data_IF_318187901681
#
_entry.id   IF_318187901681
#
_cell.length_a   1.000
_cell.length_b   1.000
_cell.length_c   1.000
_cell.angle_alpha   90.00
_cell.angle_beta   90.00
_cell.angle_gamma   90.00
#
_symmetry.space_group_name_H-M   'P 1'
#
loop_
_entity.id
_entity.type
_entity.pdbx_description
1 polymer ?
#
# COMPACT_ATOMS: atom_id res chain seq x y z
N UNK A 1 -27.73 12.59 28.88
CA UNK A 1 -26.46 13.25 28.14
C UNK A 1 -26.43 12.02 26.78
N UNK A 2 -26.65 12.52 25.31
CA UNK A 2 -26.19 11.92 24.27
C UNK A 2 -24.99 11.55 24.24
N UNK A 3 -24.08 10.15 24.45
CA UNK A 3 -23.01 10.20 24.28
C UNK A 3 -22.30 10.65 23.04
N UNK A 4 -21.53 11.43 22.74
CA UNK A 4 -21.10 11.95 21.43
C UNK A 4 -19.86 10.48 21.55
N UNK A 5 -19.74 10.46 19.81
CA UNK A 5 -19.01 9.58 19.36
C UNK A 5 -17.80 10.25 19.28
N UNK A 6 -16.52 9.04 18.62
CA UNK A 6 -15.48 9.33 17.58
C UNK A 6 -15.51 10.17 16.59
N UNK A 7 -16.43 9.30 15.54
CA UNK A 7 -16.63 10.01 14.35
C UNK A 7 -17.84 11.48 14.57
N UNK A 8 -18.28 11.59 15.44
CA UNK A 8 -19.14 13.08 15.89
C UNK A 8 -18.33 14.32 16.32
N UNK A 9 -17.23 13.94 16.46
CA UNK A 9 -16.48 14.97 17.18
C UNK A 9 -15.95 16.70 16.05
N UNK A 10 -16.25 16.42 14.83
CA UNK A 10 -15.58 17.21 13.67
C UNK A 10 -17.02 18.21 13.46
N UNK A 11 -18.33 17.20 13.68
CA UNK A 11 -19.29 17.93 13.32
C UNK A 11 -19.74 19.35 14.39
N UNK A 12 -19.59 18.41 15.70
CA UNK A 12 -19.77 19.10 16.99
C UNK A 12 -18.87 20.23 17.12
N UNK A 13 -17.59 20.50 16.83
CA UNK A 13 -16.87 21.97 16.61
C UNK A 13 -17.49 22.74 15.45
N UNK A 14 -17.70 22.21 14.06
CA UNK A 14 -18.38 23.15 13.34
C UNK A 14 -19.55 23.51 13.79
N UNK A 15 -20.44 22.82 14.89
CA UNK A 15 -22.02 23.52 15.41
C UNK A 15 -21.60 24.72 16.59
N UNK A 16 -20.16 24.06 17.06
CA UNK A 16 -19.78 25.50 18.16
C UNK A 16 -19.53 26.86 17.38
N UNK A 17 -18.67 27.06 16.23
CA UNK A 17 -18.51 27.94 15.49
C UNK A 17 -20.03 28.43 14.60
N UNK A 18 -20.93 28.38 14.24
CA UNK A 18 -21.85 28.51 13.46
C UNK A 18 -22.98 29.17 14.13
N UNK A 19 -22.70 28.50 15.62
CA UNK A 19 -23.61 29.55 16.41
C UNK A 19 -23.10 30.59 17.42
N UNK A 20 -21.88 30.72 16.55
CA UNK A 20 -21.00 32.21 17.40
C UNK A 20 -20.45 33.27 16.45
N UNK A 21 -20.15 34.34 16.75
CA UNK A 21 -20.08 35.42 16.20
C UNK A 21 -18.19 35.57 15.61
N UNK A 22 -17.74 34.29 16.51
CA UNK A 22 -16.29 34.53 16.34
C UNK A 22 -15.55 34.02 15.32
N UNK A 23 -16.46 33.47 14.08
CA UNK A 23 -16.02 32.85 13.01
C UNK A 23 -16.02 34.27 12.07
N UNK A 24 -16.56 35.22 12.31
CA UNK A 24 -16.34 36.39 11.63
C UNK A 24 -15.15 37.17 11.71
N UNK A 25 -14.66 36.74 13.12
CA UNK A 25 -12.95 37.32 13.17
C UNK A 25 -12.08 36.26 12.57
N UNK A 26 -12.35 35.32 12.12
CA UNK A 26 -11.07 34.19 11.79
C UNK A 26 -10.76 34.43 10.03
N UNK A 27 -9.29 34.07 10.09
CA UNK A 27 -9.51 34.00 9.02
C UNK A 27 -9.06 31.70 8.47
N UNK A 28 -8.72 31.42 9.39
CA UNK A 28 -8.56 29.96 9.39
C UNK A 28 -8.78 29.20 10.57
N UNK A 29 -9.33 28.04 10.79
CA UNK A 29 -9.87 26.93 11.89
C UNK A 29 -8.82 25.91 11.48
N UNK A 30 -8.40 25.73 12.45
CA UNK A 30 -7.31 23.99 12.59
C UNK A 30 -8.26 23.60 13.70
N UNK A 31 -8.91 22.37 13.24
CA UNK A 31 -9.62 21.43 14.19
C UNK A 31 -8.05 20.46 14.23
N UNK A 32 -7.22 19.92 15.51
CA UNK A 32 -6.26 18.77 15.83
C UNK A 32 -7.01 17.84 16.53
N UNK A 33 -6.79 16.66 16.41
CA UNK A 33 -6.99 15.53 16.80
C UNK A 33 -5.74 14.63 17.42
N UNK A 34 -5.65 14.71 18.66
CA UNK A 34 -4.45 14.23 18.90
C UNK A 34 -4.44 12.59 19.02
N UNK A 35 -3.53 12.08 20.00
CA UNK A 35 -3.16 10.58 19.79
C UNK A 35 -4.15 9.75 20.41
N UNK A 36 -5.09 10.13 21.05
CA UNK A 36 -5.56 10.19 21.90
C UNK A 36 -7.19 10.24 21.47
N UNK A 37 -7.28 10.89 20.71
CA UNK A 37 -8.56 11.44 20.02
C UNK A 37 -9.19 12.52 20.45
N UNK A 38 -8.17 13.18 21.53
CA UNK A 38 -8.91 14.48 21.91
C UNK A 38 -8.55 15.58 21.34
N UNK A 39 -9.66 16.50 20.55
CA UNK A 39 -10.00 17.75 19.77
C UNK A 39 -9.24 19.00 20.70
N UNK A 40 -8.44 19.65 19.96
CA UNK A 40 -7.77 21.17 20.30
C UNK A 40 -8.15 21.87 19.07
N UNK A 41 -7.71 23.30 19.25
CA UNK A 41 -7.90 23.82 17.98
C UNK A 41 -6.91 25.14 17.85
N UNK A 42 -6.63 25.53 17.07
CA UNK A 42 -5.96 26.44 16.41
C UNK A 42 -6.77 27.42 15.55
N UNK A 43 -6.44 28.95 16.18
CA UNK A 43 -7.16 29.65 15.14
C UNK A 43 -6.43 31.05 14.87
N UNK A 44 -6.08 31.29 13.61
CA UNK A 44 -5.64 32.42 12.96
C UNK A 44 -6.87 33.05 12.95
N UNK A 45 -6.73 34.58 13.54
CA UNK A 45 -7.57 35.96 13.34
C UNK A 45 -7.12 36.88 12.09
N UNK A 46 -8.39 37.11 11.73
CA UNK A 46 -8.20 38.04 10.57
C UNK A 46 -7.05 39.09 10.84
N UNK A 47 -6.08 39.76 9.76
CA UNK A 47 -4.80 40.58 10.25
C UNK A 47 -5.80 41.64 10.68
N UNK A 48 -4.78 42.00 11.33
CA UNK A 48 -5.53 43.58 12.78
C UNK A 48 -6.60 43.10 13.42
N UNK A 49 -6.79 42.02 13.91
CA UNK A 49 -8.31 41.40 14.85
C UNK A 49 -7.37 40.51 16.35
N UNK A 50 -7.14 41.23 17.07
CA UNK A 50 -7.57 40.57 18.33
C UNK A 50 -8.84 39.65 18.73
N UNK A 51 -8.62 38.54 19.44
CA UNK A 51 -9.69 37.61 19.70
C UNK A 51 -9.95 37.83 21.44
N UNK A 52 -11.15 38.66 21.31
CA UNK A 52 -11.44 39.25 23.22
C UNK A 52 -11.63 37.63 23.83
N UNK A 53 -10.51 37.91 24.92
CA UNK A 53 -10.78 36.71 25.69
C UNK A 53 -12.36 36.32 26.43
N UNK A 54 -13.04 37.04 26.54
CA UNK A 54 -14.90 36.86 26.80
C UNK A 54 -14.92 35.80 25.52
N UNK A 55 -14.94 36.24 24.11
CA UNK A 55 -15.48 35.56 23.12
C UNK A 55 -14.63 34.16 23.32
N UNK A 56 -13.21 33.83 23.62
CA UNK A 56 -12.85 32.52 23.82
C UNK A 56 -13.28 31.97 24.71
N UNK A 57 -13.65 32.57 25.96
CA UNK A 57 -14.32 31.98 26.81
C UNK A 57 -15.76 30.93 27.03
N UNK A 58 -16.01 31.73 25.89
CA UNK A 58 -17.45 31.39 25.53
C UNK A 58 -17.22 30.46 24.30
N UNK A 59 -16.38 30.25 23.58
CA UNK A 59 -16.09 29.08 22.88
C UNK A 59 -15.47 27.53 23.45
N UNK A 60 -15.11 28.12 24.26
CA UNK A 60 -14.45 26.93 25.68
C UNK A 60 -15.47 26.27 26.28
N UNK A 61 -16.54 26.97 26.64
CA UNK A 61 -17.35 26.48 27.43
C UNK A 61 -18.53 25.52 26.24
N UNK A 62 -18.55 26.50 25.07
CA UNK A 62 -19.42 25.27 24.14
C UNK A 62 -18.56 24.51 24.02
N UNK A 63 -17.53 24.11 23.69
CA UNK A 63 -16.86 22.51 23.38
C UNK A 63 -16.69 22.04 24.40
N UNK A 64 -16.66 22.31 25.80
CA UNK A 64 -16.54 21.53 27.00
C UNK A 64 -17.82 20.57 26.85
N UNK A 65 -19.40 21.74 26.47
CA UNK A 65 -20.48 21.16 26.54
C UNK A 65 -20.72 20.04 25.32
N UNK A 66 -20.43 20.67 23.75
CA UNK A 66 -20.68 19.85 23.02
C UNK A 66 -19.62 18.44 22.96
N UNK A 67 -18.58 18.68 23.20
CA UNK A 67 -17.05 17.47 23.31
C UNK A 67 -16.95 16.83 24.12
N UNK A 68 -17.89 16.81 25.78
CA UNK A 68 -17.13 16.72 26.62
C UNK A 68 -16.16 16.12 27.13
N UNK A 69 -16.18 14.66 26.68
CA UNK A 69 -14.79 13.79 27.33
C UNK A 69 -13.52 14.27 26.07
N UNK A 70 -14.31 14.31 25.15
CA UNK A 70 -13.11 14.53 23.70
C UNK A 70 -12.64 16.07 24.03
N UNK A 71 -12.87 17.05 24.42
CA UNK A 71 -12.33 18.15 24.58
C UNK A 71 -11.03 18.08 24.75
N UNK A 72 -10.03 18.90 24.36
CA UNK A 72 -8.25 18.68 24.75
C UNK A 72 -8.43 19.95 25.95
N UNK A 73 -9.39 21.06 25.81
CA UNK A 73 -8.71 22.06 26.52
C UNK A 73 -7.63 23.16 26.19
N UNK A 74 -7.03 22.66 25.22
CA UNK A 74 -6.26 23.75 24.12
C UNK A 74 -6.99 25.13 23.15
N UNK A 75 -7.26 26.03 22.99
CA UNK A 75 -6.91 26.48 21.95
C UNK A 75 -5.78 27.36 21.80
N UNK A 76 -5.17 27.04 20.64
CA UNK A 76 -3.91 28.24 20.33
C UNK A 76 -4.42 29.27 19.54
N UNK A 77 -3.63 30.15 19.62
CA UNK A 77 -2.93 31.50 18.76
C UNK A 77 -2.23 31.60 18.35
N UNK A 78 -1.64 32.01 16.66
CA UNK A 78 -0.67 32.60 16.21
C UNK A 78 0.56 33.16 17.50
N UNK A 79 0.13 34.14 18.50
CA UNK A 79 0.82 34.82 19.04
C UNK A 79 0.37 33.95 20.46
N UNK A 80 2.12 33.19 21.16
CA UNK A 80 2.21 32.98 22.07
C UNK A 80 3.46 33.05 22.56
N UNK A 81 3.62 32.98 24.29
CA UNK A 81 5.32 33.76 24.49
C UNK A 81 5.95 32.70 25.62
N UNK A 82 5.18 31.46 24.97
CA UNK A 82 5.96 30.14 25.81
C UNK A 82 7.04 29.63 24.84
N UNK A 83 8.25 29.12 25.42
CA UNK A 83 9.30 28.62 24.97
C UNK A 83 9.05 27.47 23.71
N UNK A 84 9.64 27.50 22.57
CA UNK A 84 8.73 26.43 21.55
C UNK A 84 7.71 26.80 20.73
N UNK A 85 6.62 27.69 21.28
CA UNK A 85 5.53 28.17 20.72
C UNK A 85 5.41 27.99 19.64
N UNK A 86 6.48 28.66 18.95
CA UNK A 86 6.56 29.11 17.45
C UNK A 86 6.84 27.74 16.57
N UNK A 87 7.70 27.26 17.13
CA UNK A 87 7.41 25.73 16.71
C UNK A 87 6.46 25.02 16.27
N UNK A 88 6.10 24.84 17.48
CA UNK A 88 4.88 24.40 17.37
C UNK A 88 3.33 25.28 16.60
N UNK A 89 3.84 26.23 16.41
CA UNK A 89 2.86 27.26 15.18
C UNK A 89 3.17 26.33 13.96
N UNK A 90 4.41 26.55 13.47
CA UNK A 90 5.11 26.09 12.44
C UNK A 90 4.94 24.72 11.98
N UNK A 91 4.62 23.94 12.69
CA UNK A 91 4.46 21.88 12.53
C UNK A 91 3.20 22.17 12.54
N UNK A 92 1.96 23.09 12.94
CA UNK A 92 0.85 22.93 12.90
C UNK A 92 0.08 23.38 11.32
N UNK A 93 0.96 24.45 11.14
CA UNK A 93 0.78 25.25 9.66
C UNK A 93 1.29 24.04 8.73
N UNK A 94 2.71 23.46 8.57
CA UNK A 94 2.94 22.67 7.82
C UNK A 94 2.58 21.33 7.66
N UNK A 95 1.77 20.92 8.27
CA UNK A 95 1.22 19.36 8.87
C UNK A 95 -0.70 19.12 8.23
N UNK A 96 -1.15 20.27 8.56
CA UNK A 96 -2.50 20.96 8.74
C UNK A 96 -2.65 20.60 7.07
N UNK A 97 -4.02 19.92 6.55
CA UNK A 97 -4.45 19.67 5.72
C UNK A 97 -6.21 20.34 5.38
N UNK A 98 -6.66 21.02 4.34
CA UNK A 98 -7.79 21.29 3.93
C UNK A 98 -9.22 20.41 4.23
N UNK A 99 -9.84 20.76 5.06
CA UNK A 99 -11.19 19.74 5.91
C UNK A 99 -11.45 19.43 4.47
N UNK A 100 -11.99 18.27 4.56
CA UNK A 100 -13.54 17.71 3.19
C UNK A 100 -14.49 18.60 3.08
N UNK A 101 -15.28 19.20 4.24
CA UNK A 101 -15.69 20.40 4.00
C UNK A 101 -15.54 21.74 4.02
N UNK A 102 -14.31 22.12 3.93
CA UNK A 102 -13.83 23.01 3.66
C UNK A 102 -13.70 23.73 1.79
N UNK A 103 -14.91 24.59 2.71
CA UNK A 103 -15.96 25.38 0.99
C UNK A 103 -14.64 26.26 -0.24
N UNK A 104 -13.67 26.50 0.47
CA UNK A 104 -12.72 27.99 0.42
C UNK A 104 -12.97 29.51 1.32
N UNK A 105 -14.74 29.58 1.48
CA UNK A 105 -15.15 30.66 2.28
C UNK A 105 -13.86 30.83 3.86
N UNK A 106 -14.07 31.95 3.75
CA UNK A 106 -13.47 32.30 5.55
C UNK A 106 -14.45 32.20 6.39
N UNK A 107 -14.15 31.84 7.35
CA UNK A 107 -12.76 30.68 7.54
C UNK A 107 -12.17 29.82 6.74
N UNK A 108 -11.37 29.72 5.97
CA UNK A 108 -10.87 28.32 5.95
C UNK A 108 -10.51 27.13 6.84
N UNK A 109 -11.05 25.94 7.13
CA UNK A 109 -11.07 24.69 7.64
C UNK A 109 -10.36 24.03 7.46
N UNK A 110 -9.43 23.39 8.17
CA UNK A 110 -8.08 22.68 8.47
C UNK A 110 -8.27 21.45 8.90
N UNK A 111 -7.89 20.10 8.73
CA UNK A 111 -7.65 19.07 10.20
C UNK A 111 -6.25 18.79 10.02
N UNK A 112 -5.68 18.78 11.48
CA UNK A 112 -4.60 18.36 11.47
C UNK A 112 -4.61 16.64 12.89
N UNK A 113 -4.57 15.34 11.90
CA UNK A 113 -4.69 14.54 12.70
C UNK A 113 -3.29 14.00 13.25
N UNK A 114 -3.34 13.56 14.61
CA UNK A 114 -2.19 12.92 15.21
C UNK A 114 -1.89 11.13 15.25
N UNK A 115 -1.38 10.75 14.37
CA UNK A 115 -1.40 9.17 14.89
C UNK A 115 0.05 8.26 15.44
N UNK A 116 -0.29 7.72 16.58
CA UNK A 116 0.48 6.51 16.75
C UNK A 116 1.39 5.27 15.70
N UNK A 117 0.70 5.29 14.89
CA UNK A 117 0.11 4.18 13.92
C UNK A 117 -0.49 4.53 12.65
N UNK A 118 -0.55 3.43 11.68
CA UNK A 118 -1.24 3.29 10.88
C UNK A 118 -0.89 4.60 9.55
N UNK A 119 0.12 5.72 9.34
CA UNK A 119 -0.08 6.64 8.53
C UNK A 119 0.05 6.67 7.41
N UNK A 120 0.33 5.62 6.40
CA UNK A 120 0.26 5.25 5.09
C UNK A 120 -1.05 4.94 4.90
N UNK A 121 -1.55 4.04 5.79
CA UNK A 121 -3.46 4.32 5.62
C UNK A 121 -4.23 5.51 6.09
N UNK A 122 -3.92 6.49 6.97
CA UNK A 122 -4.33 7.84 7.21
C UNK A 122 -3.89 8.76 6.59
N UNK A 123 -2.83 8.86 5.84
CA UNK A 123 -2.14 10.08 5.10
C UNK A 123 -2.75 10.58 3.64
N UNK A 124 -2.98 12.03 4.45
CA UNK A 124 -3.77 12.54 3.04
C UNK A 124 -2.90 13.82 2.15
N UNK A 125 -1.66 13.44 2.17
CA UNK A 125 -0.95 14.30 1.43
C UNK A 125 -0.38 13.08 0.48
N UNK A 126 0.01 14.20 -0.80
CA UNK A 126 0.50 13.12 -2.35
C UNK A 126 1.78 12.98 -1.51
N UNK A 127 1.64 11.30 -2.14
CA UNK A 127 2.87 10.67 -1.93
C UNK A 127 3.84 10.33 -3.64
N UNK A 128 5.11 9.99 -3.93
CA UNK A 128 5.46 10.13 -4.87
C UNK A 128 6.06 8.68 -4.19
N UNK A 129 6.21 7.33 -5.50
CA UNK A 129 6.44 6.36 -5.66
C UNK A 129 8.12 6.75 -5.46
N UNK A 130 9.50 5.72 -5.81
CA UNK A 130 10.94 5.77 -5.90
C UNK A 130 11.15 6.66 -7.00
N UNK A 131 10.57 6.69 -8.13
CA UNK A 131 10.85 7.15 -9.14
C UNK A 131 8.93 7.41 -9.97
N UNK A 132 9.62 8.62 -10.70
CA UNK A 132 8.22 9.21 -11.44
C UNK A 132 7.61 8.31 -12.31
N UNK A 133 6.31 7.86 -12.34
CA UNK A 133 5.51 7.03 -13.38
C UNK A 133 6.24 7.28 -14.69
N UNK A 134 6.80 8.41 -15.00
CA UNK A 134 6.62 8.60 -16.88
C UNK A 134 8.46 8.04 -16.93
N UNK A 135 9.44 8.02 -15.72
CA UNK A 135 10.82 6.77 -16.22
C UNK A 135 10.04 5.55 -16.55
N UNK A 136 9.15 5.00 -15.76
CA UNK A 136 8.37 3.56 -15.95
C UNK A 136 7.91 3.80 -17.09
N UNK A 137 6.60 4.49 -17.14
CA UNK A 137 6.12 4.37 -19.02
C UNK A 137 7.52 4.46 -19.72
N UNK A 138 8.47 4.94 -19.78
CA UNK A 138 9.36 5.06 -20.94
C UNK A 138 10.51 3.94 -20.99
N UNK A 139 10.14 2.86 -19.41
CA UNK A 139 11.34 1.82 -19.83
C UNK A 139 12.74 1.93 -19.36
N UNK A 140 12.87 3.22 -18.56
CA UNK A 140 14.18 3.77 -17.82
C UNK A 140 14.14 3.53 -16.24
N UNK A 141 12.81 2.79 -15.83
CA UNK A 141 13.08 2.20 -14.76
C UNK A 141 12.31 1.43 -14.53
N UNK A 142 12.00 0.19 -13.24
CA UNK A 142 10.94 -0.84 -13.39
C UNK A 142 9.85 0.27 -12.89
N UNK A 143 8.40 -1.25 -13.26
CA UNK A 143 7.30 -0.97 -12.27
C UNK A 143 7.84 -1.48 -10.99
N UNK A 144 6.95 -0.72 -9.75
CA UNK A 144 6.90 -1.22 -9.00
C UNK A 144 5.36 -1.80 -8.51
N UNK A 145 4.93 -3.08 -8.28
CA UNK A 145 3.80 -3.53 -8.17
C UNK A 145 3.55 -4.42 -6.92
N UNK A 146 2.26 -3.40 -6.02
CA UNK A 146 2.34 -4.52 -5.01
C UNK A 146 1.03 -5.32 -4.45
N UNK A 147 1.34 -6.47 -4.51
CA UNK A 147 -0.10 -7.65 -4.41
C UNK A 147 -0.32 -7.33 -2.67
N UNK A 148 -1.88 -7.10 -2.39
CA UNK A 148 -1.99 -6.40 -1.69
C UNK A 148 -3.68 -7.31 -1.50
N UNK A 149 -4.01 -8.18 0.13
CA UNK A 149 -5.18 -8.33 0.37
C UNK A 149 -5.74 -8.04 1.72
N UNK A 150 -6.97 -7.58 1.85
CA UNK A 150 -7.27 -7.26 2.88
C UNK A 150 -7.24 -8.21 4.47
N UNK A 151 -7.64 -9.76 4.00
CA UNK A 151 -7.83 -10.98 4.32
C UNK A 151 -6.64 -11.62 4.15
N UNK A 152 -5.83 -12.86 4.76
CA UNK A 152 -5.00 -13.49 4.65
C UNK A 152 -5.63 -14.83 4.15
N UNK A 153 -4.97 -15.63 3.38
CA UNK A 153 -5.05 -16.60 2.45
C UNK A 153 -5.91 -17.22 1.74
N UNK A 154 -5.88 -15.87 0.92
CA UNK A 154 -6.59 -15.36 -0.31
C UNK A 154 -6.03 -15.96 -1.64
N UNK A 155 -4.53 -16.49 -1.84
CA UNK A 155 -3.61 -16.80 -2.64
C UNK A 155 -2.87 -15.86 -3.35
N UNK A 156 -2.36 -14.53 -2.43
CA UNK A 156 -2.34 -13.47 -3.11
C UNK A 156 -0.36 -13.34 -3.14
N UNK A 157 0.41 -14.38 -2.43
CA UNK A 157 1.69 -14.81 -2.09
C UNK A 157 1.86 -15.68 -3.46
N UNK A 158 0.98 -16.31 -4.04
CA UNK A 158 0.95 -17.79 -4.78
C UNK A 158 0.82 -16.93 -6.32
N UNK A 159 -0.31 -16.28 -6.23
CA UNK A 159 -0.23 -15.08 -7.64
C UNK A 159 0.75 -14.45 -7.68
N UNK A 160 1.28 -13.76 -6.95
CA UNK A 160 2.57 -12.79 -7.09
C UNK A 160 3.34 -13.99 -7.64
N UNK A 161 3.95 -15.34 -6.89
CA UNK A 161 4.66 -16.34 -7.70
C UNK A 161 4.64 -16.35 -9.46
N UNK A 162 2.90 -16.79 -9.61
CA UNK A 162 2.98 -17.02 -10.62
C UNK A 162 2.74 -16.05 -11.66
N UNK A 163 2.63 -14.81 -10.97
CA UNK A 163 2.54 -13.49 -12.36
C UNK A 163 3.83 -13.59 -12.56
N UNK A 164 5.39 -13.75 -11.42
CA UNK A 164 6.57 -13.30 -11.99
C UNK A 164 7.06 -14.63 -12.76
N UNK A 165 6.84 -15.60 -13.14
CA UNK A 165 7.10 -17.00 -13.84
C UNK A 165 6.83 -16.54 -15.27
N UNK A 166 5.28 -16.31 -15.29
CA UNK A 166 4.32 -15.88 -16.29
C UNK A 166 5.32 -14.52 -17.02
N UNK A 167 5.23 -13.44 -15.97
CA UNK A 167 6.32 -12.38 -16.85
C UNK A 167 7.68 -13.28 -17.10
N UNK A 168 8.59 -13.69 -16.44
CA UNK A 168 10.32 -14.17 -16.62
C UNK A 168 9.68 -14.89 -18.55
N UNK A 169 9.21 -15.49 -18.00
CA UNK A 169 8.71 -16.92 -19.63
C UNK A 169 8.51 -16.08 -20.81
N UNK A 170 7.86 -15.21 -20.37
CA UNK A 170 7.41 -13.93 -21.29
C UNK A 170 8.94 -12.98 -21.80
N UNK A 171 9.78 -12.97 -21.00
CA UNK A 171 10.84 -12.18 -21.86
C UNK A 171 11.29 -11.13 -20.75
N UNK A 172 10.03 -10.67 -19.79
CA UNK A 172 10.65 -9.92 -18.49
C UNK A 172 11.59 -9.99 -17.83
N UNK A 173 12.16 -9.16 -17.18
CA UNK A 173 12.90 -9.14 -16.72
C UNK A 173 12.37 -8.97 -14.84
N UNK A 174 12.28 -9.69 -14.00
CA UNK A 174 11.75 -8.95 -13.00
C UNK A 174 12.41 -9.50 -11.49
N UNK A 175 12.21 -8.81 -10.80
CA UNK A 175 12.50 -8.93 -9.16
C UNK A 175 11.35 -9.30 -8.55
N UNK A 176 11.12 -9.91 -7.23
CA UNK A 176 10.48 -10.24 -6.44
C UNK A 176 11.22 -10.13 -4.93
N UNK A 177 10.42 -9.49 -3.97
CA UNK A 177 10.29 -8.67 -2.75
C UNK A 177 9.26 -8.86 -1.58
N UNK A 178 9.34 -9.60 -0.93
CA UNK A 178 8.45 -10.47 0.06
C UNK A 178 8.91 -9.12 1.73
N UNK A 179 8.06 -8.60 1.19
CA UNK A 179 7.28 -7.49 2.66
C UNK A 179 6.15 -7.66 3.57
N UNK A 180 5.75 -9.41 3.50
CA UNK A 180 5.39 -9.74 4.71
C UNK A 180 6.19 -10.42 5.96
N UNK A 181 6.88 -9.57 6.08
CA UNK A 181 7.82 -9.23 7.52
C UNK A 181 7.83 -10.08 8.46
N UNK A 182 6.35 -10.24 9.17
CA UNK A 182 5.88 -11.27 10.20
C UNK A 182 5.33 -12.54 9.59
N UNK A 183 5.03 -12.78 8.33
CA UNK A 183 4.89 -14.26 7.98
C UNK A 183 5.04 -14.79 6.91
N UNK A 184 6.73 -14.54 6.41
CA UNK A 184 7.69 -14.62 5.18
C UNK A 184 7.59 -15.90 4.44
N UNK A 185 6.93 -15.85 3.14
CA UNK A 185 6.68 -17.04 2.45
C UNK A 185 7.46 -17.03 1.07
N UNK A 186 7.76 -15.77 0.35
CA UNK A 186 8.49 -16.21 -1.13
C UNK A 186 9.81 -16.89 -1.06
N UNK A 187 10.24 -17.07 -0.07
CA UNK A 187 12.01 -17.94 0.26
C UNK A 187 11.45 -19.54 -0.15
N UNK A 188 10.45 -19.64 0.81
CA UNK A 188 10.45 -21.58 0.77
C UNK A 188 9.49 -21.27 -0.52
N UNK A 189 8.65 -20.96 -1.53
CA UNK A 189 8.05 -21.30 -2.39
C UNK A 189 9.13 -21.31 -3.60
N UNK A 190 10.83 -21.24 -3.57
CA UNK A 190 11.40 -20.79 -4.36
C UNK A 190 12.90 -21.79 -4.56
N UNK A 191 13.04 -22.16 -2.88
CA UNK A 191 14.34 -22.75 -2.46
C UNK A 191 13.73 -23.78 -1.16
N UNK A 192 13.08 -24.52 -1.51
CA UNK A 192 12.62 -25.43 -0.42
C UNK A 192 13.68 -26.45 0.30
N UNK A 193 14.87 -26.30 -0.36
CA UNK A 193 15.89 -27.57 0.08
C UNK A 193 16.76 -26.79 0.83
N UNK A 194 16.79 -25.07 1.23
CA UNK A 194 17.32 -24.13 1.47
C UNK A 194 16.91 -24.13 3.23
N UNK A 195 17.95 -24.36 4.38
CA UNK A 195 17.24 -24.24 5.76
C UNK A 195 17.42 -22.69 5.89
N UNK A 196 18.03 -22.13 5.11
CA UNK A 196 17.92 -20.69 5.68
C UNK A 196 18.12 -19.84 4.30
N UNK A 197 17.51 -18.62 4.64
CA UNK A 197 17.91 -17.73 3.14
C UNK A 197 19.23 -16.91 3.67
N UNK A 198 19.79 -15.99 2.79
CA UNK A 198 20.56 -14.78 2.89
C UNK A 198 19.82 -13.40 3.33
N UNK A 199 20.72 -12.67 4.43
CA UNK A 199 20.10 -12.20 5.11
C UNK A 199 19.28 -10.91 3.89
N UNK A 200 17.71 -10.71 4.70
CA UNK A 200 16.43 -9.93 3.64
C UNK A 200 16.59 -8.57 4.03
N UNK A 201 15.20 -8.04 3.89
CA UNK A 201 14.57 -6.86 3.79
C UNK A 201 14.93 -6.35 5.87
N UNK A 202 14.75 -7.36 6.30
CA UNK A 202 15.08 -6.81 7.84
C UNK A 202 16.44 -6.67 8.22
N UNK A 203 17.10 -7.35 7.75
CA UNK A 203 19.03 -7.04 7.92
C UNK A 203 19.07 -5.51 7.39
N UNK A 204 18.69 -5.85 5.59
CA UNK A 204 19.02 -3.88 5.28
C UNK A 204 18.11 -3.04 6.03
N UNK A 205 17.04 -2.71 7.17
CA UNK A 205 16.70 -1.99 7.29
C UNK A 205 17.50 -2.19 8.56
N UNK A 206 18.23 -2.98 9.41
CA UNK A 206 18.82 -2.56 10.25
C UNK A 206 20.33 -2.55 10.25
N UNK A 207 20.73 -3.23 9.73
CA UNK A 207 22.21 -3.58 9.15
C UNK A 207 22.91 -2.04 8.46
N UNK A 208 22.14 -1.76 7.64
CA UNK A 208 22.49 -1.02 6.62
C UNK A 208 22.84 0.60 7.16
N UNK A 209 22.14 0.91 8.51
CA UNK A 209 21.99 1.87 9.35
C UNK A 209 23.39 1.50 10.01
N UNK A 210 23.85 0.55 10.56
CA UNK A 210 24.55 0.17 11.68
C UNK A 210 26.48 0.20 10.49
N UNK A 211 26.14 -0.42 9.53
CA UNK A 211 27.28 -0.94 8.68
C UNK A 211 27.48 -0.36 7.36
N UNK A 212 26.88 1.00 7.08
CA UNK A 212 26.75 1.94 5.85
C UNK A 212 27.21 1.31 4.56
N UNK A 213 28.06 1.69 3.94
CA UNK A 213 28.45 1.26 2.70
C UNK A 213 29.03 -0.16 2.81
N UNK A 214 29.41 -0.55 4.14
CA UNK A 214 29.92 -2.27 4.22
C UNK A 214 29.16 -3.35 3.55
N UNK A 215 27.48 -2.95 4.31
CA UNK A 215 26.46 -3.81 3.67
C UNK A 215 26.22 -3.42 2.23
N UNK A 216 25.94 -4.63 1.28
CA UNK A 216 25.81 -4.16 0.03
C UNK A 216 24.27 -5.13 -0.33
N UNK A 217 23.54 -4.87 -0.89
CA UNK A 217 22.19 -5.45 -1.55
C UNK A 217 22.51 -6.70 -2.25
N UNK A 218 23.69 -6.03 -2.99
CA UNK A 218 23.75 -7.67 -4.59
C UNK A 218 24.77 -8.66 -4.03
N UNK A 219 24.99 -8.85 -1.96
CA UNK A 219 25.52 -9.75 -1.86
C UNK A 219 24.51 -10.76 -0.88
N UNK A 220 23.22 -9.98 -0.64
CA UNK A 220 22.38 -10.43 -0.07
C UNK A 220 20.82 -10.98 -1.08
N UNK A 221 20.57 -10.50 -2.56
CA UNK A 221 20.18 -11.04 -3.48
C UNK A 221 20.48 -12.26 -3.71
N UNK A 222 18.81 -13.15 -3.59
CA UNK A 222 19.01 -14.62 -4.43
C UNK A 222 18.61 -14.78 -5.68
N UNK A 223 18.88 -15.61 -6.00
CA UNK A 223 19.21 -15.74 -7.90
C UNK A 223 18.15 -17.32 -7.90
N UNK A 224 16.83 -17.36 -7.85
CA UNK A 224 16.42 -18.26 -8.65
C UNK A 224 16.77 -18.69 -10.19
N UNK A 225 16.82 -19.90 -10.22
CA UNK A 225 17.28 -20.51 -11.95
C UNK A 225 16.81 -21.97 -11.45
N UNK A 226 15.95 -22.22 -12.88
CA UNK A 226 15.29 -23.85 -13.42
C UNK A 226 14.22 -23.30 -14.94
N UNK A 227 15.41 -23.50 -15.99
CA UNK A 227 14.93 -23.91 -17.21
C UNK A 227 13.22 -23.98 -17.49
N UNK A 228 12.90 -25.02 -16.89
CA UNK A 228 11.32 -25.62 -17.01
C UNK A 228 10.30 -24.42 -16.44
N UNK A 229 10.92 -23.35 -15.34
CA UNK A 229 9.81 -22.90 -14.61
C UNK A 229 10.03 -21.50 -15.08
N UNK A 230 11.32 -20.98 -15.60
CA UNK A 230 11.47 -19.60 -16.00
C UNK A 230 11.18 -20.03 -17.85
N UNK A 231 11.34 -20.93 -18.69
CA UNK A 231 11.73 -21.34 -20.21
C UNK A 231 12.41 -20.88 -20.77
N UNK A 232 13.57 -20.70 -20.36
CA UNK A 232 15.13 -20.47 -20.79
C UNK A 232 16.21 -20.89 -19.70
N UNK A 233 17.14 -21.63 -20.24
CA UNK A 233 18.39 -21.48 -18.94
C UNK A 233 19.03 -20.27 -18.75
N UNK A 234 19.19 -19.65 -19.47
CA UNK A 234 20.07 -18.40 -19.25
C UNK A 234 19.51 -17.31 -18.17
N UNK A 235 17.99 -17.53 -18.20
CA UNK A 235 16.77 -16.34 -17.56
C UNK A 235 17.08 -17.17 -15.45
N UNK A 236 16.72 -15.61 -14.64
CA UNK A 236 16.82 -15.59 -13.38
C UNK A 236 15.83 -14.96 -12.98
N UNK A 237 15.38 -15.20 -11.66
CA UNK A 237 14.69 -14.85 -10.91
C UNK A 237 15.24 -13.87 -9.81
N UNK A 238 15.86 -12.58 -9.82
CA UNK A 238 16.29 -12.11 -8.59
C UNK A 238 15.07 -12.27 -7.63
N UNK A 239 15.51 -12.42 -6.07
CA UNK A 239 14.72 -12.76 -4.53
C UNK A 239 15.29 -11.94 -3.97
N UNK A 240 14.49 -10.94 -2.89
CA UNK A 240 14.91 -10.39 -1.75
C UNK A 240 14.11 -10.74 -0.66
N UNK A 241 14.29 -11.89 -0.08
CA UNK A 241 13.51 -12.52 0.95
C UNK A 241 13.27 -11.56 1.86
N UNK A 242 12.17 -11.59 3.27
CA UNK A 242 12.21 -11.20 4.24
C UNK A 242 13.38 -11.03 5.05
N UNK A 243 13.80 -12.44 5.05
CA UNK A 243 15.38 -12.36 6.04
C UNK A 243 15.03 -14.03 6.72
N UNK A 244 16.09 -14.73 7.14
CA UNK A 244 16.14 -16.02 7.83
C UNK A 244 15.15 -15.74 9.35
N UNK A 245 14.22 -16.68 9.22
CA UNK A 245 13.22 -16.23 10.40
C UNK A 245 13.87 -17.49 11.16
N UNK A 246 14.98 -17.12 12.02
CA UNK A 246 15.52 -17.63 13.09
C UNK A 246 15.39 -16.98 14.81
N UNK A 247 15.92 -17.55 15.72
CA UNK A 247 15.47 -17.42 17.18
C UNK A 247 15.80 -15.46 17.47
N UNK A 248 17.00 -14.99 16.41
CA UNK A 248 16.96 -13.38 16.09
C UNK A 248 16.00 -12.60 15.65
N UNK A 249 14.99 -13.48 15.08
CA UNK A 249 13.84 -12.81 13.70
C UNK A 249 12.57 -11.68 14.94
N UNK A 250 12.74 -12.21 15.43
CA UNK A 250 11.32 -11.68 16.30
C UNK A 250 12.31 -10.05 16.66
N UNK A 251 13.37 -10.38 17.43
CA UNK A 251 14.34 -9.23 17.57
C UNK A 251 14.54 -8.09 16.68
N UNK A 252 14.96 -8.24 15.99
CA UNK A 252 14.95 -7.46 14.57
C UNK A 252 13.82 -7.16 14.24
N UNK A 253 12.96 -7.74 14.17
CA UNK A 253 11.26 -6.95 13.44
C UNK A 253 10.66 -6.16 14.71
N UNK A 254 11.23 -6.77 16.34
CA UNK A 254 10.31 -5.45 16.91
C UNK A 254 11.29 -3.93 16.89
N UNK A 255 12.69 -4.35 16.31
CA UNK A 255 13.43 -2.88 16.22
C UNK A 255 13.18 -1.95 15.59
N UNK A 256 12.56 -2.50 14.06
CA UNK A 256 12.26 -1.75 13.08
C UNK A 256 10.39 -1.49 13.70
N UNK A 257 9.65 -2.09 14.64
CA UNK A 257 8.51 -1.18 15.03
C UNK A 257 8.89 -0.13 15.53
N UNK A 258 9.94 0.12 16.86
CA UNK A 258 10.38 0.97 17.14
C UNK A 258 10.92 2.27 16.65
N UNK A 259 11.58 1.71 16.12
CA UNK A 259 12.53 3.13 14.92
C UNK A 259 10.92 3.57 14.41
N UNK A 260 9.93 3.08 13.63
CA UNK A 260 8.86 3.63 12.77
C UNK A 260 8.02 4.42 14.29
N UNK A 261 8.25 4.38 15.55
CA UNK A 261 7.73 5.27 16.40
C UNK A 261 8.72 6.36 16.82
N UNK A 262 9.92 6.64 16.31
CA UNK A 262 10.72 7.30 17.51
C UNK A 262 11.08 8.03 16.66
N UNK A 263 11.23 8.32 15.30
CA UNK A 263 11.75 8.87 14.24
C UNK A 263 10.39 10.03 13.57
N UNK A 264 10.54 11.01 14.20
CA UNK A 264 9.97 12.77 13.79
C UNK A 264 10.09 13.34 12.54
N UNK A 265 12.08 12.75 11.34
CA UNK A 265 11.94 13.33 10.52
C UNK A 265 11.56 12.27 9.39
N UNK A 266 10.87 11.02 9.47
CA UNK A 266 10.81 10.03 8.35
C UNK A 266 12.19 9.55 8.02
N UNK A 267 13.30 8.92 8.17
CA UNK A 267 14.64 8.60 7.82
C UNK A 267 13.89 7.41 7.41
N UNK A 268 12.93 6.50 7.34
CA UNK A 268 12.45 5.30 6.53
C UNK A 268 12.32 5.30 5.05
N UNK A 269 11.49 6.56 5.02
CA UNK A 269 11.00 7.01 3.31
C UNK A 269 12.38 6.53 2.24
N UNK A 270 13.20 7.61 2.84
CA UNK A 270 14.50 7.25 1.98
C UNK A 270 15.19 6.13 2.00
N UNK A 271 15.17 5.63 3.11
CA UNK A 271 16.02 4.36 3.46
C UNK A 271 15.08 3.49 2.55
N UNK A 272 13.79 3.32 2.28
CA UNK A 272 12.99 2.39 1.26
C UNK A 272 13.09 2.83 -0.23
N UNK A 273 13.37 3.85 -0.36
CA UNK A 273 13.76 4.50 -1.89
C UNK A 273 15.20 3.98 -2.24
N UNK A 274 16.08 4.36 -1.39
CA UNK A 274 17.22 3.52 -1.31
C UNK A 274 17.53 1.74 -1.79
N UNK A 275 16.72 1.61 -1.05
CA UNK A 275 16.30 0.33 -1.01
C UNK A 275 15.93 -0.04 -2.82
N UNK A 276 15.55 0.81 -3.35
CA UNK A 276 15.12 0.10 -3.62
C UNK A 276 15.86 0.44 -5.15
N UNK A 277 16.74 1.46 -5.03
CA UNK A 277 17.64 1.80 -5.99
C UNK A 277 18.50 0.68 -6.25
N UNK A 278 19.21 0.35 -5.27
CA UNK A 278 20.11 -0.46 -5.08
C UNK A 278 19.66 -1.99 -5.22
N UNK A 279 18.45 -1.82 -5.33
CA UNK A 279 18.14 -3.42 -5.82
C UNK A 279 17.68 -3.92 -7.24
N UNK A 280 17.33 -2.55 -7.46
CA UNK A 280 17.26 -2.42 -9.24
C UNK A 280 18.58 -2.31 -9.74
N UNK A 281 19.63 -1.83 -9.01
CA UNK A 281 21.14 -2.00 -9.73
C UNK A 281 21.88 -3.31 -9.39
N UNK A 282 21.47 -4.11 -8.44
CA UNK A 282 21.91 -5.39 -8.41
C UNK A 282 21.07 -6.40 -9.19
N UNK A 283 20.10 -6.34 -9.40
CA UNK A 283 19.46 -7.14 -10.14
C UNK A 283 19.76 -7.09 -11.59
N UNK A 284 19.80 -5.48 -11.85
CA UNK A 284 20.21 -5.46 -13.23
C UNK A 284 21.93 -5.87 -13.12
N UNK A 285 22.91 -6.18 -12.77
CA UNK A 285 23.76 -6.14 -12.64
C UNK A 285 24.13 -7.67 -12.58
N UNK A 286 23.01 -8.47 -12.23
CA UNK A 286 22.81 -9.98 -12.21
C UNK A 286 22.57 -10.42 -13.53
N UNK A 287 21.68 -9.81 -13.97
CA UNK A 287 21.41 -10.19 -15.71
C UNK A 287 22.22 -9.72 -16.60
N UNK A 288 23.18 -8.59 -16.37
CA UNK A 288 24.32 -8.49 -17.21
C UNK A 288 25.26 -9.79 -17.06
N UNK A 289 25.64 -10.51 -16.22
CA UNK A 289 26.79 -11.06 -15.98
C UNK A 289 25.82 -12.63 -16.46
N UNK A 290 24.84 -12.67 -17.00
CA UNK A 290 24.74 -14.08 -17.69
C UNK A 290 24.26 -13.52 -18.96
N UNK A 291 23.89 -12.41 -19.46
CA UNK A 291 23.13 -11.98 -20.59
C UNK A 291 24.10 -10.52 -20.97
N UNK A 292 24.96 -10.16 -21.64
CA UNK A 292 25.32 -8.38 -21.33
C UNK A 292 24.08 -7.68 -22.54
N UNK A 293 22.90 -8.30 -22.95
CA UNK A 293 22.00 -7.29 -23.96
C UNK A 293 20.84 -7.34 -22.91
N UNK A 294 20.63 -8.06 -21.76
CA UNK A 294 19.14 -8.19 -20.37
C UNK A 294 19.47 -7.56 -19.33
N UNK A 295 20.29 -6.44 -19.62
CA UNK A 295 20.73 -5.76 -17.93
C UNK A 295 19.68 -4.64 -17.52
N UNK A 296 18.24 -4.84 -17.77
CA UNK A 296 17.25 -3.71 -17.17
C UNK A 296 16.35 -4.46 -16.90
N UNK A 297 15.74 -4.21 -14.99
CA UNK A 297 14.14 -4.59 -14.54
C UNK A 297 13.30 -3.97 -15.19
N UNK A 298 12.33 -4.76 -15.61
CA UNK A 298 11.15 -4.36 -16.23
C UNK A 298 9.98 -4.20 -14.88
N UNK A 299 9.74 -5.45 -13.73
CA UNK A 299 8.77 -5.52 -12.72
C UNK A 299 9.84 -5.34 -11.69
N UNK A 300 8.96 -4.56 -10.53
CA UNK A 300 9.76 -5.40 -8.78
C UNK A 300 8.25 -5.71 -8.54
N UNK A 301 7.78 -6.92 -7.92
CA UNK A 301 6.56 -7.35 -7.77
C UNK A 301 6.79 -7.73 -6.07
N UNK A 302 6.06 -7.09 -5.17
CA UNK A 302 6.46 -6.55 -3.74
C UNK A 302 5.17 -7.55 -3.05
N UNK A 303 5.84 -8.61 -2.43
CA UNK A 303 4.40 -9.64 -1.72
C UNK A 303 4.51 -8.36 -0.41
N UNK A 304 3.00 -8.27 -0.08
CA UNK A 304 2.87 -7.68 0.88
C UNK A 304 2.32 -8.52 2.18
N UNK A 305 2.26 -7.50 3.27
CA UNK A 305 1.51 -7.98 4.63
C UNK A 305 -0.46 -7.91 4.60
N UNK A 306 -1.04 -8.66 4.99
CA UNK A 306 -2.66 -8.85 4.87
C UNK A 306 -2.89 -7.05 5.93
N UNK A 307 -4.42 -6.91 5.49
CA UNK A 307 -5.33 -5.72 6.57
C UNK A 307 -4.60 -4.21 6.79
N UNK A 308 -4.63 -3.95 7.56
CA UNK A 308 -4.19 -2.33 7.38
C UNK A 308 -2.80 -2.35 8.25
N UNK A 309 -2.05 -3.00 8.04
CA UNK A 309 -0.70 -3.36 8.74
C UNK A 309 0.24 -1.56 7.86
N UNK A 310 1.01 -1.31 8.80
CA UNK A 310 2.04 -0.02 8.61
C UNK A 310 2.65 -0.23 7.40
N UNK A 311 3.23 -1.48 6.80
CA UNK A 311 4.29 -2.05 5.89
C UNK A 311 3.35 -2.08 4.98
N UNK A 312 2.59 -2.66 4.54
CA UNK A 312 1.61 -3.01 3.55
C UNK A 312 0.59 -1.65 3.19
N UNK A 313 0.64 -0.81 4.27
CA UNK A 313 0.37 0.62 3.64
C UNK A 313 0.97 1.18 3.04
N UNK A 314 2.31 1.35 3.76
CA UNK A 314 4.03 1.72 2.57
C UNK A 314 3.87 1.63 1.25
N UNK A 315 4.08 0.40 1.11
CA UNK A 315 4.33 -0.72 -0.12
C UNK A 315 3.18 -0.02 -0.97
N UNK A 316 1.64 -0.15 -0.64
CA UNK A 316 1.00 0.11 -1.68
C UNK A 316 0.74 1.65 -1.82
N UNK A 317 0.23 2.34 -1.19
CA UNK A 317 0.36 3.39 -0.79
C UNK A 317 1.17 4.55 -1.25
N UNK A 318 2.84 4.23 -1.40
CA UNK A 318 3.65 4.90 -1.59
C UNK A 318 5.00 4.59 -2.19
N UNK A 319 5.22 2.86 -2.29
CA UNK A 319 6.12 2.78 -3.05
C UNK A 319 5.60 2.21 -4.40
N UNK A 320 4.51 1.64 -4.49
CA UNK A 320 3.46 1.18 -6.09
C UNK A 320 3.53 2.20 -7.11
N UNK A 321 3.72 1.67 -7.92
CA UNK A 321 3.17 2.45 -9.21
C UNK A 321 1.64 1.93 -9.95
N UNK A 322 1.89 0.46 -9.13
CA UNK A 322 0.12 0.46 -9.33
C UNK A 322 0.13 -1.06 -8.58
N UNK A 323 -1.32 -1.57 -8.35
CA UNK A 323 -1.52 -2.74 -7.07
C UNK A 323 -2.64 -4.16 -7.53
N UNK A 324 -1.84 -4.65 -7.01
CA UNK A 324 -3.50 -6.20 -7.83
C UNK A 324 -3.67 -6.25 -6.10
N UNK A 325 -4.77 -6.16 -5.97
CA UNK A 325 -5.58 -6.16 -4.93
C UNK A 325 -6.90 -6.93 -5.07
N UNK A 326 -6.64 -8.13 -3.42
CA UNK A 326 -7.35 -9.56 -3.83
C UNK A 326 -8.51 -9.09 -2.84
N UNK A 327 -9.97 -9.53 -3.25
CA UNK A 327 -11.43 -9.77 -2.71
C UNK A 327 -11.68 -10.60 -2.85
N UNK A 328 -12.47 -11.68 -2.15
CA UNK A 328 -13.89 -12.75 -2.08
C UNK A 328 -14.72 -12.20 -1.81
N UNK A 329 -15.93 -12.85 -2.11
CA UNK A 329 -17.46 -12.04 -1.76
C UNK A 329 -17.88 -13.15 -0.72
N UNK A 330 -17.30 -11.72 0.11
CA UNK A 330 -17.49 -12.13 1.65
C UNK A 330 -17.64 -10.46 2.10
N UNK A 331 -18.34 -10.21 3.06
CA UNK A 331 -18.89 -8.65 4.15
C UNK A 331 -17.85 -8.14 4.55
N UNK A 332 -16.64 -9.24 4.87
CA UNK A 332 -15.36 -8.59 5.81
C UNK A 332 -14.66 -8.23 4.67
N UNK A 333 -14.86 -9.27 3.17
CA UNK A 333 -13.58 -9.13 2.19
C UNK A 333 -13.87 -7.67 2.24
N UNK A 334 -15.19 -6.97 1.28
CA UNK A 334 -16.02 -6.01 0.86
C UNK A 334 -15.84 -4.65 2.16
N UNK A 335 -16.01 -4.80 3.12
CA UNK A 335 -15.60 -3.61 4.11
C UNK A 335 -13.65 -3.02 4.66
N UNK A 336 -13.27 -4.14 4.51
CA UNK A 336 -11.79 -3.67 4.41
C UNK A 336 -11.40 -3.50 2.78
N UNK A 337 -11.70 -4.17 1.74
CA UNK A 337 -11.55 -3.39 0.34
C UNK A 337 -12.15 -2.02 0.10
N UNK A 338 -13.66 -1.79 0.43
CA UNK A 338 -13.69 -0.33 0.29
C UNK A 338 -12.70 0.87 0.66
N UNK A 339 -11.87 0.56 1.53
CA UNK A 339 -11.49 1.99 2.75
C UNK A 339 -9.69 1.38 2.15
N UNK A 340 -9.47 0.38 1.60
CA UNK A 340 -8.29 0.45 0.78
C UNK A 340 -8.58 1.53 -0.76
N UNK A 341 -9.53 1.02 -0.87
CA UNK A 341 -9.55 1.49 -2.70
C UNK A 341 -9.95 3.36 -2.23
N UNK A 342 -10.34 3.37 -1.23
CA UNK A 342 -11.23 4.82 -0.97
C UNK A 342 -9.96 5.57 -0.89
N UNK A 343 -8.76 4.80 -0.26
CA UNK A 343 -7.64 5.61 -0.01
C UNK A 343 -6.71 5.51 -1.09
N UNK A 344 -6.66 4.65 -2.37
CA UNK A 344 -5.65 4.92 -3.26
C UNK A 344 -6.31 5.42 -4.34
N UNK A 345 -7.70 6.05 -4.43
CA UNK A 345 -8.15 7.07 -5.27
C UNK A 345 -8.02 8.39 -5.13
N UNK A 346 -8.68 9.51 -6.41
CA UNK A 346 -8.67 10.31 -6.08
C UNK A 346 -9.85 10.99 -5.05
N UNK A 347 -9.43 12.23 -4.54
CA UNK A 347 -8.52 13.23 -4.70
C UNK A 347 -7.01 13.13 -3.63
N UNK A 348 -7.32 12.05 -2.90
CA UNK A 348 -5.93 11.66 -1.91
C UNK A 348 -4.31 11.70 -2.79
N UNK A 349 -4.44 11.41 -4.28
CA UNK A 349 -3.32 11.63 -4.96
C UNK A 349 -3.60 12.39 -5.95
N UNK A 350 -2.30 13.19 -6.92
CA UNK A 350 -3.31 13.96 -8.31
C UNK A 350 -3.76 12.94 -9.16
N UNK A 351 -3.13 11.34 -9.14
CA UNK A 351 -3.68 10.48 -9.92
C UNK A 351 -3.79 9.28 -8.78
N UNK A 352 -5.32 8.68 -9.37
CA UNK A 352 -5.55 7.56 -8.77
C UNK A 352 -4.75 6.33 -8.93
N UNK A 353 -4.32 5.98 -8.06
CA UNK A 353 -3.02 4.27 -8.06
C UNK A 353 -3.33 3.37 -9.07
N UNK A 354 -3.18 3.06 -10.34
CA UNK A 354 -4.06 2.07 -11.04
C UNK A 354 -3.84 0.58 -10.25
N UNK A 355 -5.05 0.35 -10.43
CA UNK A 355 -5.63 -1.18 -9.59
C UNK A 355 -6.12 -2.36 -10.40
N UNK A 356 -5.48 -3.27 -9.92
CA UNK A 356 -5.78 -4.63 -10.60
C UNK A 356 -6.73 -5.08 -9.67
N UNK A 357 -7.76 -5.57 -9.72
CA UNK A 357 -9.10 -6.44 -8.95
C UNK A 357 -8.88 -7.61 -8.86
N UNK A 358 -8.61 -8.91 -7.91
CA UNK A 358 -8.95 -9.49 -8.16
C UNK A 358 -10.11 -10.35 -7.61
N UNK A 359 -10.78 -11.54 -8.29
CA UNK A 359 -11.64 -12.28 -7.50
C UNK A 359 -11.10 -13.21 -7.23
N UNK A 360 -10.60 -13.64 -5.78
CA UNK A 360 -10.03 -14.68 -5.38
C UNK A 360 -10.63 -15.77 -4.60
N UNK A 361 -10.46 -16.94 -4.99
CA UNK A 361 -11.34 -18.33 -4.25
C UNK A 361 -12.16 -18.41 -4.96
N UNK A 362 -12.62 -17.89 -5.95
CA UNK A 362 -13.65 -18.11 -6.61
C UNK A 362 -14.19 -19.70 -7.00
N UNK A 363 -15.87 -19.77 -6.99
CA UNK A 363 -15.95 -21.09 -6.79
C UNK A 363 -15.38 -21.96 -8.45
N UNK A 364 -15.28 -22.78 -8.42
CA UNK A 364 -14.47 -24.11 -9.47
C UNK A 364 -15.65 -23.70 -10.38
N UNK A 365 -15.23 -24.01 -11.77
CA UNK A 365 -16.30 -24.51 -13.15
C UNK A 365 -17.29 -25.29 -12.70
N UNK A 366 -18.20 -25.55 -12.91
CA UNK A 366 -19.41 -26.44 -12.45
C UNK A 366 -19.95 -26.22 -11.01
N UNK A 367 -19.35 -25.66 -10.20
CA UNK A 367 -20.11 -25.35 -9.02
C UNK A 367 -21.08 -24.59 -9.12
N UNK A 368 -22.20 -25.30 -8.47
CA UNK A 368 -23.44 -24.53 -8.15
C UNK A 368 -23.38 -23.14 -7.26
N UNK A 369 -23.72 -21.73 -8.02
CA UNK A 369 -24.06 -20.76 -7.56
C UNK A 369 -23.03 -19.70 -7.98
N UNK A 370 -21.58 -20.52 -8.87
CA UNK A 370 -20.74 -19.80 -9.49
C UNK A 370 -21.04 -18.59 -10.15
N UNK A 371 -21.73 -18.51 -11.54
CA UNK A 371 -22.49 -17.49 -11.58
C UNK A 371 -23.11 -16.36 -11.35
N UNK A 372 -23.71 -16.55 -10.31
CA UNK A 372 -24.28 -15.56 -9.22
C UNK A 372 -23.25 -15.23 -8.85
N UNK A 373 -22.59 -15.76 -7.78
CA UNK A 373 -21.34 -15.31 -7.22
C UNK A 373 -20.36 -14.12 -7.86
N UNK A 374 -20.10 -14.92 -8.97
CA UNK A 374 -18.93 -13.50 -9.92
C UNK A 374 -19.91 -12.57 -10.60
N UNK A 375 -21.40 -12.54 -10.58
CA UNK A 375 -21.61 -11.13 -10.58
C UNK A 375 -21.48 -10.32 -10.25
N UNK A 376 -22.01 -11.02 -8.84
CA UNK A 376 -22.34 -10.21 -7.50
C UNK A 376 -21.22 -9.94 -7.24
N UNK A 377 -20.12 -10.33 -7.36
CA UNK A 377 -18.94 -10.03 -7.48
C UNK A 377 -18.73 -8.76 -8.27
N UNK A 378 -18.77 -8.43 -9.25
CA UNK A 378 -18.77 -7.69 -10.37
C UNK A 378 -19.72 -6.47 -9.97
N UNK A 379 -20.89 -6.54 -9.77
CA UNK A 379 -21.89 -5.53 -9.20
C UNK A 379 -21.40 -4.93 -7.86
N UNK A 380 -21.11 -5.14 -6.99
CA UNK A 380 -20.25 -4.83 -5.60
C UNK A 380 -19.04 -3.65 -6.16
N UNK A 381 -18.12 -4.45 -6.88
CA UNK A 381 -16.68 -4.27 -7.34
C UNK A 381 -17.01 -2.52 -8.20
N UNK A 382 -18.24 -2.71 -8.78
CA UNK A 382 -18.68 -1.46 -9.87
C UNK A 382 -19.21 -0.45 -8.74
N UNK A 383 -19.84 -0.95 -7.90
CA UNK A 383 -20.64 -0.22 -7.33
C UNK A 383 -19.33 0.86 -5.89
N UNK A 384 -18.36 -0.07 -5.89
CA UNK A 384 -17.40 0.79 -4.96
C UNK A 384 -16.39 1.33 -5.49
N UNK A 385 -15.84 1.11 -6.84
CA UNK A 385 -15.12 2.06 -7.71
C UNK A 385 -15.91 3.34 -7.85
N UNK A 386 -16.87 2.99 -8.33
CA UNK A 386 -17.81 4.08 -8.69
C UNK A 386 -18.02 5.25 -7.91
N UNK A 387 -18.35 4.67 -6.49
CA UNK A 387 -18.41 5.95 -5.42
C UNK A 387 -17.16 6.13 -4.43
N UNK A 388 -15.91 5.42 -5.12
CA UNK A 388 -14.92 6.16 -4.13
C UNK A 388 -13.92 5.96 -4.83
N UNK A 389 -13.26 5.46 -5.90
CA UNK A 389 -11.80 5.66 -6.59
C UNK A 389 -12.26 6.52 -8.38
N UNK A 390 -13.21 6.63 -8.95
CA UNK A 390 -13.35 7.71 -9.89
C UNK A 390 -13.45 8.93 -9.43
N UNK A 391 -13.13 9.84 -10.15
CA UNK A 391 -13.27 11.08 -9.38
C UNK A 391 -14.45 12.30 -9.72
N UNK A 392 -15.12 11.62 -10.92
CA UNK A 392 -16.40 12.52 -11.58
C UNK A 392 -17.37 11.36 -12.12
N UNK A 393 -18.32 11.48 -12.13
CA UNK A 393 -19.57 10.42 -12.94
C UNK A 393 -19.26 10.24 -14.39
N UNK A 394 -18.48 11.24 -15.27
CA UNK A 394 -17.91 11.32 -16.29
C UNK A 394 -16.45 10.06 -16.77
N UNK A 395 -15.90 10.24 -15.28
CA UNK A 395 -15.13 8.76 -15.47
C UNK A 395 -14.98 7.74 -15.11
N UNK A 396 -16.57 7.33 -14.71
CA UNK A 396 -16.68 6.10 -14.55
C UNK A 396 -17.14 5.13 -15.70
N UNK A 397 -16.40 4.27 -15.76
CA UNK A 397 -16.64 3.14 -17.31
C UNK A 397 -17.58 2.45 -17.31
N UNK A 398 -18.37 2.07 -18.38
CA UNK A 398 -19.17 1.42 -18.51
C UNK A 398 -19.23 -0.19 -17.66
N UNK A 399 -20.38 -0.23 -16.92
CA UNK A 399 -20.62 -2.20 -16.15
C UNK A 399 -19.94 -3.05 -16.98
N UNK A 400 -20.04 -2.78 -17.79
CA UNK A 400 -19.29 -3.49 -19.12
C UNK A 400 -18.44 -3.97 -19.35
N UNK A 401 -17.67 -2.96 -18.80
CA UNK A 401 -15.83 -2.91 -19.69
C UNK A 401 -15.05 -3.67 -18.84
N UNK A 402 -14.77 -4.52 -20.00
CA UNK A 402 -14.00 -6.04 -19.12
C UNK A 402 -12.98 -5.30 -18.48
N UNK A 403 -11.94 -4.44 -19.02
CA UNK A 403 -10.58 -4.15 -18.98
C UNK A 403 -10.42 -2.78 -18.19
N UNK A 404 -11.66 -2.23 -17.55
CA UNK A 404 -11.40 -1.50 -16.54
C UNK A 404 -10.91 -1.88 -15.30
N UNK A 405 -10.99 -1.04 -14.51
CA UNK A 405 -10.04 -1.05 -12.96
C UNK A 405 -11.19 -1.59 -11.99
N UNK A 406 -12.12 -2.02 -12.19
CA UNK A 406 -13.16 -2.49 -11.08
C UNK A 406 -13.79 -3.92 -11.69
N UNK A 407 -13.07 -3.86 -13.39
CA UNK A 407 -13.54 -5.53 -13.37
C UNK A 407 -12.66 -6.70 -13.13
N UNK A 408 -12.97 -7.47 -12.23
CA UNK A 408 -12.01 -8.07 -11.48
C UNK A 408 -11.93 -9.68 -12.57
N UNK A 409 -10.23 -9.81 -12.77
CA UNK A 409 -9.70 -11.10 -12.92
C UNK A 409 -10.25 -12.45 -12.11
N UNK A 410 -10.54 -13.46 -12.25
CA UNK A 410 -11.45 -14.44 -11.46
C UNK A 410 -9.86 -15.25 -11.47
N UNK A 411 -9.84 -15.91 -10.11
CA UNK A 411 -9.16 -16.80 -10.07
C UNK A 411 -9.88 -17.95 -8.94
N UNK A 412 -9.82 -19.09 -9.60
CA UNK A 412 -11.02 -20.42 -9.46
C UNK A 412 -10.13 -20.87 -7.83
N UNK A 413 -10.54 -21.34 -7.08
CA UNK A 413 -10.48 -22.68 -5.89
C UNK A 413 -9.60 -23.11 -6.29
N UNK A 414 -8.34 -24.24 -6.13
CA UNK A 414 -8.00 -24.83 -6.80
C UNK A 414 -7.71 -25.81 -5.59
N UNK A 415 -7.95 -27.35 -5.75
CA UNK A 415 -7.44 -28.17 -4.60
C UNK A 415 -5.91 -28.61 -4.88
N UNK A 416 -5.12 -28.44 -5.82
CA UNK A 416 -4.03 -28.55 -6.38
C UNK A 416 -3.48 -27.73 -5.19
N UNK A 417 -3.22 -26.45 -5.43
CA UNK A 417 -2.66 -25.47 -5.02
C UNK A 417 -3.32 -25.35 -3.04
N UNK A 418 -3.60 -25.84 -2.29
CA UNK A 418 -4.31 -26.16 -0.95
C UNK A 418 -2.56 -26.58 -0.26
N UNK A 419 -2.17 -27.93 -1.17
CA UNK A 419 -1.12 -27.87 -0.58
C UNK A 419 0.68 -27.14 -0.43
N UNK A 420 1.58 -27.27 0.71
CA UNK A 420 2.98 -26.72 0.63
C UNK A 420 3.24 -26.64 -1.20
N UNK A 421 3.59 -25.47 -2.17
CA UNK A 421 3.74 -25.25 -3.46
C UNK A 421 5.40 -25.82 -3.64
N UNK A 422 5.96 -26.89 -3.77
CA UNK A 422 7.35 -26.97 -3.82
C UNK A 422 7.56 -26.88 -5.27
N UNK A 423 8.12 -25.84 -5.85
CA UNK A 423 8.62 -25.95 -7.26
C UNK A 423 9.83 -26.44 -7.64
N UNK A 424 11.03 -27.43 -6.96
CA UNK A 424 11.80 -28.13 -7.01
C UNK A 424 11.29 -29.39 -7.21
N UNK A 425 10.50 -29.72 -6.29
CA UNK A 425 9.97 -31.04 -6.78
C UNK A 425 9.72 -32.02 -8.16
N UNK A 426 9.60 -30.91 -9.09
CA UNK A 426 9.38 -31.17 -10.16
C UNK A 426 10.60 -31.07 -11.32
N UNK A 427 11.72 -31.20 -10.71
CA UNK A 427 13.49 -31.09 -10.92
C UNK A 427 13.71 -32.96 -11.40
N UNK A 428 13.52 -32.91 -9.62
CA UNK A 428 13.66 -34.23 -9.40
C UNK A 428 12.88 -35.82 -9.97
N UNK A 429 12.08 -35.33 -10.26
CA UNK A 429 10.44 -36.90 -10.80
C UNK A 429 9.90 -36.33 -12.37
N UNK A 430 10.74 -37.47 -13.27
CA UNK A 430 10.27 -37.54 -14.57
C UNK A 430 8.90 -37.84 -14.69
N UNK A 431 8.06 -38.13 -14.03
CA UNK A 431 7.10 -39.45 -13.99
C UNK A 431 6.01 -38.48 -12.72
N UNK A 432 6.02 -37.34 -11.88
CA UNK A 432 4.66 -37.35 -11.25
C UNK A 432 3.27 -36.03 -12.10
N UNK A 433 2.79 -36.87 -12.40
CA UNK A 433 1.77 -36.10 -13.04
C UNK A 433 0.90 -34.80 -12.24
N UNK A 434 1.11 -34.80 -11.26
CA UNK A 434 0.70 -34.06 -10.92
C UNK A 434 1.10 -32.82 -10.38
N UNK A 435 2.67 -32.38 -10.05
CA UNK A 435 3.32 -31.50 -10.20
C UNK A 435 3.27 -30.81 -11.03
N UNK A 436 3.81 -31.61 -13.10
CA UNK A 436 2.85 -31.20 -14.13
C UNK A 436 1.74 -29.91 -14.00
N UNK A 437 0.62 -31.03 -13.60
CA UNK A 437 -0.32 -29.68 -13.33
C UNK A 437 -0.41 -28.46 -12.19
N UNK A 438 0.06 -28.72 -11.45
CA UNK A 438 0.56 -27.62 -10.62
C UNK A 438 1.52 -26.31 -11.14
N UNK A 439 2.01 -26.89 -12.51
CA UNK A 439 3.21 -25.71 -12.73
C UNK A 439 1.79 -25.14 -14.23
N UNK A 440 1.16 -26.25 -14.98
CA UNK A 440 0.22 -25.54 -15.90
C UNK A 440 -0.89 -24.49 -15.30
N UNK A 441 -1.22 -24.57 -13.98
CA UNK A 441 -1.97 -24.44 -13.10
C UNK A 441 -1.46 -22.66 -12.88
N UNK A 442 -0.21 -22.54 -12.27
CA UNK A 442 0.90 -21.34 -12.26
C UNK A 442 0.96 -20.71 -13.29
N UNK A 443 1.04 -21.31 -14.15
CA UNK A 443 1.44 -20.26 -16.10
C UNK A 443 -0.14 -20.60 -16.51
N UNK A 444 -1.31 -20.83 -16.12
CA UNK A 444 -2.53 -20.65 -17.18
C UNK A 444 -2.89 -19.36 -17.19
N UNK A 445 -4.18 -19.13 -17.53
CA UNK A 445 -4.93 -17.98 -18.22
C UNK A 445 -4.92 -17.00 -17.45
N UNK A 446 -5.31 -17.16 -16.26
CA UNK A 446 -5.65 -16.52 -15.20
C UNK A 446 -4.51 -15.45 -14.35
N UNK A 447 -3.23 -15.46 -14.99
CA UNK A 447 -1.79 -15.47 -14.36
C UNK A 447 -1.43 -14.76 -15.87
N UNK A 448 -1.64 -15.50 -17.43
CA UNK A 448 -1.31 -14.21 -18.08
C UNK A 448 -2.32 -13.21 -18.39
N UNK A 449 -3.68 -13.59 -17.91
CA UNK A 449 -4.39 -12.20 -18.23
C UNK A 449 -3.58 -11.16 -17.45
N UNK A 450 -3.56 -11.56 -15.76
CA UNK A 450 -2.94 -10.51 -15.30
C UNK A 450 -1.60 -10.06 -15.53
N UNK A 451 -0.80 -10.77 -16.08
CA UNK A 451 0.88 -10.24 -16.67
C UNK A 451 0.57 -9.12 -17.93
N UNK A 452 -0.62 -9.45 -19.15
CA UNK A 452 -1.00 -8.75 -19.63
C UNK A 452 -1.34 -7.51 -19.58
N UNK A 453 -2.63 -7.90 -17.91
CA UNK A 453 -3.42 -6.16 -17.75
C UNK A 453 -1.75 -5.36 -17.37
N UNK A 454 -1.10 -6.21 -16.65
CA UNK A 454 0.33 -5.30 -15.77
C UNK A 454 1.03 -4.63 -17.13
N UNK A 455 1.55 -5.75 -17.51
CA UNK A 455 2.21 -4.73 -19.19
C UNK A 455 1.50 -4.05 -19.47
N UNK A 456 0.46 -3.82 -20.48
CA UNK A 456 -0.33 -2.60 -20.86
C UNK A 456 -0.75 -1.71 -20.07
N UNK A 457 -0.37 -1.81 -18.68
CA UNK A 457 -0.43 -0.59 -17.59
C UNK A 457 0.82 0.17 -18.01
N UNK A 458 2.06 -0.30 -18.28
CA UNK A 458 2.97 0.36 -18.17
C UNK A 458 3.84 0.11 -20.17
N UNK A 459 3.00 0.34 -20.92
CA UNK A 459 3.40 0.62 -22.34
C UNK A 459 4.20 -0.83 -22.66
N UNK A 460 4.00 -2.07 -22.10
CA UNK A 460 4.93 -3.18 -22.41
C UNK A 460 3.86 -4.36 -22.68
N UNK A 461 4.56 -5.01 -24.10
CA UNK A 461 3.90 -6.32 -24.27
C UNK A 461 4.58 -7.37 -23.81
N UNK A 462 3.55 -8.13 -23.36
CA UNK A 462 3.66 -9.81 -23.15
C UNK A 462 4.06 -10.37 -24.54
N UNK A 463 4.94 -11.21 -24.88
CA UNK A 463 4.95 -11.70 -25.87
C UNK A 463 4.34 -13.31 -25.85
N UNK A 464 3.38 -13.36 -25.56
CA UNK A 464 3.02 -14.90 -25.77
C UNK A 464 3.52 -16.07 -26.77
N UNK A 465 4.58 -16.58 -26.64
CA UNK A 465 4.65 -17.71 -27.79
C UNK A 465 3.67 -18.31 -27.83
N UNK A 466 2.62 -18.60 -28.91
CA UNK A 466 1.95 -19.51 -29.32
C UNK A 466 2.35 -20.95 -29.24
#
# INVERSE_FOLDING_TARGET
MTNITFSETFDKVQECFEESSIKDQLESITIIRDVQGKIRLFLEPLENKNLEDIILNHLEERLENKLVSYYGHDIWLPQGEKDGYKNLIDVIRSERVSAEWDDESQPRWYVLERHVAKQAWTNKKETEPPWPQKVVDQGHKPAIVSFFSFKGGVGRTTTLVATALTLARHGHQVAVVDLDLESPGIFTFFFPDREKSLPGIIDYLLEKNIQGKNWELKDHLESFKDENLLGDEDRILPILSAGNVDNNYLEKLARLDCQNLLNVNNPLEKTWSDMFKELNEAASDKFKELNEAAGKLDFILLDTRTGFHDLGGLAIAEFSHAAVIFGTQSRQSWAGLTQVIRRLAKPLAPEALPLLLIHALAPGIGVPGREQELRKFREDAYSVFQDHYYSSSEDVPNSNGQEDRFYPIVIDWQSELRREINLFEYSAVEEDSSLLNIIDILTGKPYQRLAERLCRLFNRKLNLKN
#
